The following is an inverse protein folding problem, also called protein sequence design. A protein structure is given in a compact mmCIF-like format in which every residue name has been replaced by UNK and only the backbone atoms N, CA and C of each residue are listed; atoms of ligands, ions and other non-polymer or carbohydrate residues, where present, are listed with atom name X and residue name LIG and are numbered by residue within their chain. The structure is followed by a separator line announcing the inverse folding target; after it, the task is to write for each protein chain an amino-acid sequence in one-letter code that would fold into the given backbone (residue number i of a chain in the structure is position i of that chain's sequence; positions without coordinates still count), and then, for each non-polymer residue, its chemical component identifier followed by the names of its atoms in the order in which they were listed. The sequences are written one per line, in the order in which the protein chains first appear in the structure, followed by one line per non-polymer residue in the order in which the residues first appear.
data_IF_509916496450
#
_entry.id   IF_509916496450
#
_cell.length_a   1.000
_cell.length_b   1.000
_cell.length_c   1.000
_cell.angle_alpha   90.00
_cell.angle_beta   90.00
_cell.angle_gamma   90.00
#
_symmetry.space_group_name_H-M   'P 1'
#
loop_
_entity.id
_entity.type
_entity.pdbx_description
1 polymer ?
#
# COMPACT_ATOMS: atom_id res chain seq x y z
N UNK A 1 9.42 1.76 7.49
CA UNK A 1 8.30 1.84 6.59
C UNK A 1 8.06 1.07 4.92
N UNK A 2 8.65 1.48 4.24
CA UNK A 2 9.09 1.13 3.04
C UNK A 2 9.27 -0.42 2.89
N UNK A 3 10.53 -0.85 3.82
CA UNK A 3 10.59 -2.27 3.94
C UNK A 3 9.31 -3.04 3.90
N UNK A 4 9.02 -2.86 4.71
CA UNK A 4 7.45 -3.45 5.24
C UNK A 4 6.70 -3.69 4.59
N UNK A 5 6.65 -2.30 3.72
CA UNK A 5 5.49 -2.34 2.73
C UNK A 5 5.58 -3.35 1.72
N UNK A 6 7.23 -3.30 0.89
CA UNK A 6 7.67 -3.69 0.37
C UNK A 6 7.45 -5.41 -0.17
N UNK A 7 7.64 -6.28 1.57
CA UNK A 7 7.86 -7.12 1.82
C UNK A 7 5.69 -7.64 1.88
N UNK A 8 5.38 -7.06 2.18
CA UNK A 8 3.67 -7.48 2.34
C UNK A 8 3.42 -7.42 0.06
N UNK A 9 3.70 -6.37 -0.68
CA UNK A 9 3.95 -6.50 -1.62
C UNK A 9 4.12 -7.71 -2.68
N UNK A 10 5.17 -8.11 -2.01
CA UNK A 10 5.93 -9.57 -2.56
C UNK A 10 4.79 -10.44 -2.43
N UNK A 11 4.80 -10.55 -1.01
CA UNK A 11 3.03 -11.60 -0.23
C UNK A 11 2.39 -11.63 -1.06
N UNK A 12 1.84 -10.45 -1.32
CA UNK A 12 0.23 -10.14 -2.16
C UNK A 12 0.54 -10.70 -4.01
N UNK A 13 1.64 -10.21 -4.67
CA UNK A 13 1.46 -10.42 -5.93
C UNK A 13 2.31 -12.22 -5.89
N UNK A 14 1.96 -12.54 -4.86
CA UNK A 14 3.07 -14.08 -4.66
C UNK A 14 4.12 -14.29 -5.72
N UNK A 15 4.98 -13.42 -5.17
CA UNK A 15 6.33 -13.43 -6.42
C UNK A 15 7.15 -14.47 -5.47
N UNK A 16 7.64 -15.25 -5.94
CA UNK A 16 8.59 -16.46 -5.57
C UNK A 16 9.78 -15.48 -5.52
N UNK A 17 10.31 -16.29 -4.47
CA UNK A 17 11.76 -15.36 -3.86
C UNK A 17 12.28 -15.29 -4.91
N UNK A 18 12.11 -16.14 -5.87
CA UNK A 18 13.70 -16.24 -7.60
C UNK A 18 12.93 -15.59 -8.77
N UNK A 19 11.76 -14.94 -8.69
CA UNK A 19 11.93 -14.26 -10.14
C UNK A 19 12.43 -13.26 -9.59
N UNK A 20 12.62 -12.37 -10.81
CA UNK A 20 13.75 -11.43 -11.46
C UNK A 20 12.39 -10.45 -11.33
N UNK A 21 11.04 -10.43 -11.25
CA UNK A 21 10.28 -9.30 -10.91
C UNK A 21 10.18 -9.25 -9.26
N UNK A 22 10.74 -10.28 -8.26
CA UNK A 22 11.22 -9.64 -6.56
C UNK A 22 11.84 -8.80 -6.13
N UNK A 23 13.35 -9.12 -7.52
CA UNK A 23 14.12 -8.01 -7.26
C UNK A 23 13.84 -7.32 -7.84
N UNK A 24 13.21 -6.57 -8.75
CA UNK A 24 12.90 -5.60 -9.56
C UNK A 24 12.27 -4.50 -8.97
N UNK A 25 11.44 -4.86 -7.82
CA UNK A 25 10.04 -4.25 -7.28
C UNK A 25 11.30 -2.94 -6.55
N UNK A 26 11.40 -1.62 -6.86
CA UNK A 26 11.84 -0.66 -6.48
C UNK A 26 10.49 0.43 -5.78
N UNK A 27 11.20 1.23 -4.57
CA UNK A 27 10.51 1.78 -3.98
C UNK A 27 8.98 2.40 -5.29
N UNK A 28 10.01 3.52 -5.82
CA UNK A 28 9.23 3.98 -7.08
C UNK A 28 8.58 3.29 -7.72
N UNK A 29 8.25 2.26 -7.72
CA UNK A 29 7.68 1.29 -9.01
C UNK A 29 6.10 1.53 -8.53
N UNK A 30 4.96 1.91 -9.59
CA UNK A 30 3.78 1.88 -9.12
C UNK A 30 3.33 0.59 -9.53
N UNK A 31 2.04 0.28 -8.43
CA UNK A 31 1.77 -0.86 -8.39
C UNK A 31 0.80 -1.35 -9.42
N UNK A 32 0.08 -0.58 -9.82
CA UNK A 32 -0.23 -0.79 -11.08
C UNK A 32 0.05 -1.60 -12.19
N UNK A 33 1.33 -0.97 -12.38
CA UNK A 33 2.39 -1.03 -13.37
C UNK A 33 2.69 -2.53 -13.37
N UNK A 34 3.09 -2.75 -11.83
CA UNK A 34 3.69 -4.19 -11.89
C UNK A 34 2.70 -5.02 -11.60
N UNK A 35 1.59 -5.01 -12.59
CA UNK A 35 0.21 -6.18 -12.80
C UNK A 35 -0.88 -6.03 -11.61
N UNK A 36 -0.45 -4.91 -10.84
CA UNK A 36 -1.16 -5.02 -9.76
C UNK A 36 -2.96 -4.29 -9.71
N UNK A 37 -3.75 -4.98 -8.86
CA UNK A 37 -5.35 -4.69 -9.71
C UNK A 37 -6.18 -4.42 -8.33
N UNK A 38 -7.34 -4.77 -8.25
CA UNK A 38 -8.18 -4.41 -7.32
C UNK A 38 -8.34 -4.87 -6.61
N UNK A 39 -8.46 -6.40 -6.43
CA UNK A 39 -8.44 -7.32 -5.52
C UNK A 39 -7.08 -7.40 -5.35
N UNK A 40 -6.18 -7.23 -5.97
CA UNK A 40 -4.61 -7.56 -4.92
C UNK A 40 -4.30 -6.10 -3.91
N UNK A 41 -5.31 -5.16 -4.40
CA UNK A 41 -4.50 -3.83 -3.23
C UNK A 41 -5.82 -3.65 -2.32
N UNK A 42 -7.04 -4.23 -2.69
CA UNK A 42 -7.58 -4.70 -1.39
C UNK A 42 -7.07 -5.49 -0.05
N UNK A 43 -6.93 -6.57 -0.84
CA UNK A 43 -5.91 -8.21 -0.01
C UNK A 43 -4.90 -7.06 0.47
N UNK A 44 -3.48 -6.18 -0.27
CA UNK A 44 -2.55 -5.77 0.16
C UNK A 44 -3.00 -5.11 1.03
N UNK A 45 -4.14 -3.84 1.38
CA UNK A 45 -4.34 -2.51 2.07
C UNK A 45 -4.40 -3.50 3.51
N UNK A 46 -5.58 -4.64 3.57
CA UNK A 46 -5.83 -4.95 4.56
C UNK A 46 -4.94 -6.00 5.47
N UNK A 47 -3.78 -6.34 4.77
CA UNK A 47 -2.79 -7.17 5.44
C UNK A 47 -1.71 -5.88 5.97
N UNK A 48 -1.68 -4.90 5.19
CA UNK A 48 -0.94 -3.92 5.71
C UNK A 48 -1.19 -3.27 7.02
N UNK A 49 -2.43 -2.98 6.83
CA UNK A 49 -3.33 -2.44 8.25
C UNK A 49 -2.94 -3.15 9.35
N UNK A 50 -2.82 -4.87 9.16
CA UNK A 50 -2.16 -5.68 10.42
C UNK A 50 -1.39 -5.84 10.55
N UNK A 51 0.43 -5.82 9.23
CA UNK A 51 1.42 -5.44 10.12
C UNK A 51 2.09 -3.67 10.74
N UNK A 52 1.07 -2.90 9.99
CA UNK A 52 1.93 -1.49 10.67
C UNK A 52 1.10 -1.54 12.05
N UNK A 53 -0.04 -2.19 12.21
CA UNK A 53 -0.67 -2.39 13.29
C UNK A 53 -1.83 -0.24 12.96
N UNK A 54 -2.50 0.01 11.85
CA UNK A 54 -2.83 1.37 11.73
C UNK A 54 -3.67 0.93 10.55
N UNK A 55 -4.58 1.50 10.71
CA UNK A 55 -5.60 1.78 10.03
C UNK A 55 -5.88 2.85 8.97
N UNK A 56 -6.11 3.01 7.58
CA UNK A 56 -6.18 4.48 6.73
C UNK A 56 -7.26 3.61 5.55
N UNK A 57 -7.34 4.77 5.15
CA UNK A 57 -8.63 4.11 3.99
C UNK A 57 -7.82 3.91 2.76
N UNK A 58 -8.46 3.71 1.95
CA UNK A 58 -8.06 2.39 0.88
C UNK A 58 -7.74 3.53 -0.40
N UNK A 59 -8.26 4.63 0.02
CA UNK A 59 -8.37 5.62 -1.24
C UNK A 59 -6.62 6.57 -1.48
N UNK A 60 -5.82 6.12 -0.25
CA UNK A 60 -4.58 6.54 0.28
C UNK A 60 -3.90 6.02 -0.84
N UNK A 61 -4.16 4.36 -1.09
CA UNK A 61 -3.10 3.76 -1.88
C UNK A 61 -3.50 4.07 -3.39
N UNK A 62 -4.61 4.47 -3.28
CA UNK A 62 -4.80 4.55 -4.97
C UNK A 62 -4.36 6.17 -5.68
N UNK A 63 -4.07 7.00 -4.44
CA UNK A 63 -3.33 8.26 -4.46
C UNK A 63 -1.86 8.28 -4.59
N UNK A 64 -1.50 7.29 -3.53
CA UNK A 64 0.13 7.24 -3.82
C UNK A 64 0.23 5.31 -4.11
N UNK A 65 0.40 4.91 -5.17
CA UNK A 65 0.17 3.74 -5.87
C UNK A 65 1.68 3.39 -5.77
N UNK A 66 2.65 4.19 -5.00
CA UNK A 66 4.29 3.72 -4.95
C UNK A 66 4.28 3.41 -3.40
N UNK A 67 5.59 2.45 -3.18
CA UNK A 67 6.12 1.92 -2.15
C UNK A 67 6.58 3.35 -1.46
N UNK A 68 7.21 4.48 -1.69
CA UNK A 68 7.98 5.53 -1.18
C UNK A 68 6.77 6.18 -0.74
N UNK A 69 5.99 7.16 -2.00
CA UNK A 69 4.66 7.99 -1.83
C UNK A 69 3.72 6.86 -0.58
N UNK A 70 3.45 5.75 -0.32
CA UNK A 70 2.70 5.41 0.76
C UNK A 70 3.27 5.38 1.73
N UNK A 71 4.64 5.23 1.51
CA UNK A 71 5.53 5.32 2.88
C UNK A 71 5.44 6.83 3.45
N UNK A 72 5.55 7.61 2.67
CA UNK A 72 5.92 9.34 3.02
C UNK A 72 4.03 9.71 3.52
N UNK A 73 2.59 9.53 2.84
CA UNK A 73 1.86 9.61 3.40
C UNK A 73 1.92 8.73 4.95
N UNK A 74 1.85 7.76 5.15
CA UNK A 74 1.73 7.34 6.15
C UNK A 74 2.38 7.22 7.43
N UNK A 75 4.00 7.77 6.87
CA UNK A 75 5.03 8.52 7.73
C UNK A 75 4.96 9.64 8.56
N UNK A 76 4.24 10.64 8.04
CA UNK A 76 3.45 11.91 7.49
C UNK A 76 2.38 11.39 8.66
N UNK A 77 1.12 10.80 8.08
CA UNK A 77 0.00 10.89 9.16
C UNK A 77 0.39 9.97 10.31
N UNK A 78 1.45 9.92 11.29
CA UNK A 78 1.72 9.77 12.64
C UNK A 78 0.57 10.53 12.94
N UNK A 79 0.03 11.39 12.74
CA UNK A 79 -1.20 12.30 13.49
C UNK A 79 -2.60 12.10 12.99
N UNK A 80 -3.53 11.03 13.96
CA UNK A 80 -4.61 11.26 13.99
C UNK A 80 -5.35 12.18 13.04
N UNK A 81 -5.90 11.57 11.96
CA UNK A 81 -7.22 11.89 11.24
C UNK A 81 -8.22 10.99 11.09
N UNK A 82 -8.81 11.10 12.19
CA UNK A 82 -10.50 10.15 11.75
C UNK A 82 -10.69 9.99 10.29
N UNK A 83 -10.94 8.97 10.31
CA UNK A 83 -12.32 8.76 9.23
C UNK A 83 -12.69 9.51 7.98
N UNK A 84 -12.64 9.51 6.45
CA UNK A 84 -13.53 10.19 5.99
C UNK A 84 -15.01 9.88 6.01
N UNK A 85 -15.61 10.81 6.97
CA UNK A 85 -16.84 11.06 6.77
C UNK A 85 -16.76 12.14 5.39
N UNK A 86 -17.18 11.24 4.03
CA UNK A 86 -17.55 12.21 2.56
C UNK A 86 -19.11 12.58 3.26
N UNK A 87 -19.64 14.34 3.30
CA UNK A 87 -20.52 14.54 3.05
C UNK A 87 -21.68 13.46 4.18
N UNK A 88 -22.22 14.20 4.96
CA UNK A 88 -23.47 14.76 5.35
C UNK A 88 -24.11 16.19 4.81
N UNK A 89 -23.71 16.53 3.45
CA UNK A 89 -24.66 17.85 3.05
C UNK A 89 -24.97 17.20 1.88
N UNK A 90 -26.94 16.81 2.50
CA UNK A 90 -28.10 17.88 2.14
C UNK A 90 -28.76 17.02 2.86
#
# INVERSE_FOLDING_TARGET
LEAAIAAVWREVFGFAEDSAAAAALGVHDNFFDAGGNSLLLVKLHSRLQKTLGRTFPLVEMFKHPTIAALAASLGAEAVDKPSLDPARER
#
